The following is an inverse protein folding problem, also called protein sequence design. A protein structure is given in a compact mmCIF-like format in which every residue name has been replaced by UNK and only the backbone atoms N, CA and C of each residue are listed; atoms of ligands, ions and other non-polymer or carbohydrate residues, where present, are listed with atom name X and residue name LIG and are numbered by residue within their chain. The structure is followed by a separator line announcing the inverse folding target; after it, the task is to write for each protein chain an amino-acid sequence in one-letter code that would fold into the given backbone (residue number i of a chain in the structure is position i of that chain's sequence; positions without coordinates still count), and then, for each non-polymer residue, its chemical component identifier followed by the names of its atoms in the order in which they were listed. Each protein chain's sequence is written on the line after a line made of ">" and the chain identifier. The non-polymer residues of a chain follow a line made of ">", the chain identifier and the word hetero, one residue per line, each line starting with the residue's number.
data_IF_738099064600
#
_entry.id   IF_738099064600
#
_cell.length_a   1.000
_cell.length_b   1.000
_cell.length_c   1.000
_cell.angle_alpha   90.00
_cell.angle_beta   90.00
_cell.angle_gamma   90.00
#
_symmetry.space_group_name_H-M   'P 1'
#
loop_
_entity.id
_entity.type
_entity.pdbx_description
1 polymer ?
#
# COMPACT_ATOMS: atom_id res chain seq x y z
N UNK A 1 -10.97 -22.34 -4.28
CA UNK A 1 -11.76 -21.18 -3.39
C UNK A 1 -10.93 -21.30 -2.43
N UNK A 2 -10.40 -22.48 -1.60
CA UNK A 2 -9.23 -22.29 -0.17
C UNK A 2 -8.32 -20.95 -1.05
N UNK A 3 -7.61 -21.55 -1.83
CA UNK A 3 -6.57 -20.69 -2.32
C UNK A 3 -6.52 -19.09 -2.54
N UNK A 4 -8.12 -18.80 -2.54
CA UNK A 4 -8.06 -16.95 -2.82
C UNK A 4 -8.37 -16.64 -1.14
N UNK A 5 -9.06 -17.29 -0.08
CA UNK A 5 -9.28 -16.85 1.12
C UNK A 5 -7.85 -16.73 1.53
N UNK A 6 -6.87 -17.87 1.18
CA UNK A 6 -5.55 -17.52 2.06
C UNK A 6 -4.88 -16.27 1.43
N UNK A 7 -4.86 -16.34 -0.04
CA UNK A 7 -4.44 -14.87 -0.61
C UNK A 7 -4.81 -13.66 0.01
N UNK A 8 -6.24 -13.34 0.34
CA UNK A 8 -6.95 -12.39 0.88
C UNK A 8 -6.18 -12.16 2.41
N UNK A 9 -6.26 -13.35 2.99
CA UNK A 9 -5.89 -13.36 4.52
C UNK A 9 -4.43 -13.03 4.80
N UNK A 10 -3.48 -13.25 3.83
CA UNK A 10 -2.03 -13.21 3.83
C UNK A 10 -2.11 -11.84 3.28
N UNK A 11 -2.77 -11.11 2.31
CA UNK A 11 -2.91 -9.86 1.90
C UNK A 11 -3.28 -8.72 3.06
N UNK A 12 -3.79 -9.42 3.85
CA UNK A 12 -4.42 -8.06 4.98
C UNK A 12 -3.56 -8.33 5.91
N UNK A 13 -2.83 -9.27 6.01
CA UNK A 13 -1.89 -9.51 7.45
C UNK A 13 -0.49 -8.79 6.93
N UNK A 14 -0.16 -8.70 5.41
CA UNK A 14 1.00 -8.33 5.26
C UNK A 14 0.63 -6.76 4.90
N UNK A 15 -0.41 -5.97 4.80
CA UNK A 15 -1.52 -4.97 4.63
C UNK A 15 -1.13 -4.53 6.35
N UNK A 16 -1.43 -4.86 7.01
CA UNK A 16 -0.77 -4.69 8.56
C UNK A 16 0.82 -4.31 8.58
N UNK A 17 1.77 -5.67 8.27
CA UNK A 17 2.95 -5.25 8.89
C UNK A 17 3.54 -3.80 8.16
N UNK A 18 2.80 -3.61 6.91
CA UNK A 18 3.74 -2.49 6.04
C UNK A 18 2.79 -1.11 7.05
N UNK A 19 1.73 -1.06 7.51
CA UNK A 19 1.52 -0.24 8.29
C UNK A 19 2.14 0.23 9.82
N UNK A 20 2.82 -1.00 10.31
CA UNK A 20 3.33 -1.27 11.26
C UNK A 20 4.82 -0.62 11.03
N UNK A 21 5.25 -0.87 9.54
CA UNK A 21 5.95 0.03 9.38
C UNK A 21 6.34 1.37 9.19
N UNK A 22 4.91 1.86 8.49
CA UNK A 22 4.71 3.17 8.33
C UNK A 22 4.99 3.92 10.24
N UNK A 23 4.18 3.13 10.83
CA UNK A 23 3.74 3.79 11.83
C UNK A 23 5.32 3.95 13.24
N UNK A 24 6.06 2.76 13.05
CA UNK A 24 7.39 3.21 13.24
C UNK A 24 8.06 4.20 12.27
N UNK A 25 8.08 4.20 11.41
CA UNK A 25 8.59 5.54 9.85
C UNK A 25 8.22 6.51 10.86
N UNK A 26 7.27 6.93 11.35
CA UNK A 26 6.66 8.37 12.06
C UNK A 26 7.16 8.38 13.47
N UNK A 27 7.54 7.31 14.13
CA UNK A 27 8.30 7.45 15.90
C UNK A 27 9.61 7.99 15.55
N UNK A 28 10.55 7.15 14.11
CA UNK A 28 11.90 7.43 14.23
C UNK A 28 11.54 8.84 13.81
N UNK A 29 10.86 9.40 12.53
CA UNK A 29 10.92 10.52 12.22
C UNK A 29 10.98 12.40 13.47
N UNK A 30 9.69 11.16 14.52
CA UNK A 30 9.89 12.52 15.35
C UNK A 30 10.90 12.20 16.34
N UNK A 31 11.75 11.09 16.87
CA UNK A 31 13.12 10.85 17.39
C UNK A 31 14.38 11.58 16.07
N UNK A 32 14.05 12.34 15.26
CA UNK A 32 14.86 13.01 14.49
C UNK A 32 16.10 11.80 13.88
N UNK A 33 15.55 10.57 13.44
CA UNK A 33 16.78 10.05 12.81
C UNK A 33 16.25 9.74 11.50
N UNK A 34 16.66 10.78 10.91
CA UNK A 34 16.14 10.24 9.10
C UNK A 34 16.57 9.52 8.24
N UNK A 35 18.02 8.52 8.82
CA UNK A 35 18.25 7.34 7.78
C UNK A 35 17.36 6.54 8.29
N UNK A 36 17.12 6.03 9.26
CA UNK A 36 16.37 5.33 9.95
C UNK A 36 14.89 5.52 8.96
N UNK A 37 14.13 6.34 9.32
CA UNK A 37 13.12 6.78 8.53
C UNK A 37 13.31 6.21 7.35
N UNK A 38 13.73 6.97 6.42
CA UNK A 38 14.13 6.58 4.90
C UNK A 38 14.09 5.00 4.70
N UNK A 39 15.30 4.29 5.46
CA UNK A 39 15.17 2.80 5.33
C UNK A 39 14.15 2.56 5.90
N UNK A 40 12.87 2.57 6.77
CA UNK A 40 11.72 1.63 7.11
C UNK A 40 10.65 2.28 5.62
N UNK A 41 10.71 3.43 5.50
CA UNK A 41 10.12 3.83 3.99
C UNK A 41 10.45 2.46 2.88
N UNK A 42 11.88 2.69 2.98
CA UNK A 42 11.68 1.74 1.48
C UNK A 42 11.61 0.48 1.91
N UNK A 43 11.59 -0.21 3.28
CA UNK A 43 11.06 -1.55 3.53
C UNK A 43 9.39 -1.69 3.41
N UNK A 44 9.06 -0.63 3.64
CA UNK A 44 7.55 -0.75 3.45
C UNK A 44 6.96 -0.43 2.02
N UNK A 45 7.75 0.28 1.31
CA UNK A 45 7.45 0.23 -0.27
C UNK A 45 7.82 -1.06 -1.04
N UNK A 46 8.97 -1.53 -0.27
CA UNK A 46 9.49 -3.17 -0.98
C UNK A 46 8.68 -3.91 -1.17
N UNK A 47 7.80 -4.23 0.66
CA UNK A 47 6.93 -4.92 1.05
C UNK A 47 5.35 -4.41 0.25
N UNK A 48 5.17 -3.69 -0.22
CA UNK A 48 4.00 -3.40 -0.58
C UNK A 48 3.69 -3.23 -2.12
N UNK A 49 4.97 -3.37 -2.76
CA UNK A 49 5.15 -3.40 -4.22
C UNK A 49 5.08 -4.83 -4.15
N UNK A 50 5.84 -5.86 -3.89
CA UNK A 50 5.34 -7.35 -3.46
C UNK A 50 4.44 -7.97 -3.57
N UNK A 51 3.20 -6.93 -2.23
CA UNK A 51 2.21 -7.10 -2.42
C UNK A 51 1.25 -7.01 -3.29
N UNK A 52 1.35 -5.97 -4.49
CA UNK A 52 0.62 -5.26 -5.26
C UNK A 52 0.71 -6.49 -6.53
N UNK A 53 2.21 -6.66 -6.62
CA UNK A 53 2.59 -7.30 -8.09
C UNK A 53 2.14 -9.17 -7.96
N UNK A 54 2.24 -9.37 -6.49
CA UNK A 54 2.18 -11.24 -6.33
C UNK A 54 0.47 -11.44 -5.84
N UNK A 55 -0.13 -10.35 -5.20
CA UNK A 55 -1.18 -10.89 -4.94
C UNK A 55 -2.50 -10.08 -5.50
N UNK A 56 -2.19 -8.83 -5.48
CA UNK A 56 -3.28 -8.42 -5.98
C UNK A 56 -3.45 -7.94 -7.50
N UNK A 57 -2.47 -7.96 -8.44
CA UNK A 57 -2.46 -7.99 -10.01
C UNK A 57 -2.80 -9.47 -10.49
N UNK A 58 -2.51 -10.50 -9.91
CA UNK A 58 -2.85 -11.69 -10.35
C UNK A 58 -4.97 -11.89 -10.31
N UNK A 59 -4.72 -11.80 -8.96
CA UNK A 59 -6.62 -11.41 -8.38
C UNK A 59 -7.26 -10.36 -9.91
N UNK A 60 -6.93 -9.75 -9.90
CA UNK A 60 -7.24 -8.72 -11.37
C UNK A 60 -7.38 -9.23 -12.28
N UNK A 61 -6.19 -9.84 -12.89
CA UNK A 61 -6.26 -10.23 -13.98
C UNK A 61 -7.09 -11.74 -14.19
N UNK A 62 -7.16 -12.85 -12.76
CA UNK A 62 -8.47 -13.52 -13.08
C UNK A 62 -9.89 -12.86 -12.75
N UNK A 63 -9.58 -11.67 -12.67
CA UNK A 63 -10.98 -11.56 -12.81
C UNK A 63 -11.87 -11.52 -11.74
N UNK A 64 -12.08 -11.78 -10.66
CA UNK A 64 -12.35 -12.54 -9.72
C UNK A 64 -13.45 -11.17 -9.14
N UNK A 65 -12.88 -9.70 -8.49
CA UNK A 65 -13.73 -8.81 -8.36
C UNK A 65 -14.46 -7.96 -9.44
N UNK A 66 -14.05 -8.27 -10.54
CA UNK A 66 -14.81 -7.69 -11.62
C UNK A 66 -16.39 -7.74 -11.96
N UNK A 67 -16.58 -9.24 -12.53
CA UNK A 67 -17.69 -9.90 -13.54
C UNK A 67 -18.82 -10.21 -12.90
N UNK A 68 -19.23 -10.32 -11.36
CA UNK A 68 -20.47 -10.47 -10.68
C UNK A 68 -21.34 -9.55 -10.66
N UNK A 69 -21.04 -7.86 -10.48
CA UNK A 69 -21.77 -6.64 -10.53
C UNK A 69 -21.42 -5.76 -10.11
N UNK A 70 -20.96 -4.91 -11.39
CA UNK A 70 -20.90 -3.13 -11.54
C UNK A 70 -21.60 -2.63 -10.42
N UNK A 71 -22.37 -3.18 -10.19
CA UNK A 71 -23.59 -1.90 -9.83
C UNK A 71 -22.93 -2.05 -8.02
N UNK A 72 -22.85 -3.29 -7.59
CA UNK A 72 -22.34 -3.75 -5.84
C UNK A 72 -21.65 -2.55 -5.20
N UNK A 73 -21.73 -2.17 -4.41
CA UNK A 73 -20.81 -0.50 -4.01
C UNK A 73 -19.56 -1.26 -3.59
N UNK A 74 -19.03 -2.82 -3.34
CA UNK A 74 -18.03 -3.60 -2.78
C UNK A 74 -17.02 -3.25 -4.39
N UNK A 75 -17.84 -3.78 -5.28
CA UNK A 75 -16.79 -3.25 -6.51
C UNK A 75 -16.45 -2.45 -6.97
N UNK A 76 -17.22 -1.15 -6.77
CA UNK A 76 -16.43 0.01 -7.00
C UNK A 76 -15.60 0.41 -5.79
N UNK A 77 -15.58 0.47 -4.54
CA UNK A 77 -14.82 0.45 -3.78
C UNK A 77 -13.41 -0.60 -3.59
N UNK A 78 -13.44 -1.76 -4.60
CA UNK A 78 -12.31 -2.24 -4.85
C UNK A 78 -11.52 -1.81 -6.52
N UNK A 79 -12.15 -1.48 -7.17
CA UNK A 79 -12.09 -0.69 -8.13
C UNK A 79 -11.05 0.98 -7.65
N UNK A 80 -11.38 1.44 -6.56
CA UNK A 80 -11.37 2.88 -6.08
C UNK A 80 -10.03 2.41 -5.46
N UNK A 81 -10.08 1.17 -4.58
CA UNK A 81 -9.08 0.68 -3.93
C UNK A 81 -7.82 0.04 -4.70
N UNK A 82 -7.66 0.00 -5.64
CA UNK A 82 -6.85 -0.93 -6.39
C UNK A 82 -6.05 0.63 -7.19
N UNK A 83 -7.10 1.59 -7.90
CA UNK A 83 -6.28 2.42 -8.40
C UNK A 83 -5.61 3.61 -8.21
N UNK A 84 -6.16 3.37 -6.53
CA UNK A 84 -5.45 4.49 -5.03
C UNK A 84 -3.84 3.82 -5.04
N UNK A 85 -3.89 2.13 -4.81
CA UNK A 85 -2.73 1.50 -4.42
C UNK A 85 -1.99 1.83 -5.54
N UNK A 86 -2.27 1.96 -6.69
CA UNK A 86 -1.53 2.02 -8.11
C UNK A 86 -1.10 2.93 -8.00
N UNK A 87 -1.79 4.46 -7.71
CA UNK A 87 -1.19 5.63 -7.58
C UNK A 87 -0.09 6.16 -6.37
N UNK A 88 -0.32 4.94 -5.34
CA UNK A 88 0.67 5.86 -4.68
C UNK A 88 1.83 4.83 -4.70
N UNK A 89 1.86 3.45 -5.10
CA UNK A 89 2.97 2.69 -6.04
C UNK A 89 3.75 3.71 -6.49
N UNK A 90 3.12 4.54 -7.24
CA UNK A 90 3.73 4.71 -8.35
C UNK A 90 4.62 6.26 -7.66
N UNK A 91 4.16 6.94 -6.79
CA UNK A 91 4.38 8.10 -6.05
C UNK A 91 5.56 7.69 -4.86
N UNK A 92 5.42 6.43 -4.33
CA UNK A 92 6.00 5.82 -3.90
C UNK A 92 7.67 5.23 -4.59
N UNK A 93 7.36 4.58 -5.41
CA UNK A 93 8.57 4.60 -6.55
C UNK A 93 9.07 5.91 -6.86
N UNK A 94 8.71 7.09 -6.83
CA UNK A 94 9.62 8.41 -7.44
C UNK A 94 10.48 9.09 -6.18
N UNK A 95 9.82 8.45 -4.97
CA UNK A 95 9.98 8.96 -3.21
C UNK A 95 11.70 8.10 -3.28
N UNK A 96 11.39 6.53 -3.10
CA UNK A 96 11.80 5.86 -3.06
C UNK A 96 13.85 6.19 -3.89
N UNK A 97 13.36 6.17 -5.54
CA UNK A 97 14.28 6.19 -6.23
C UNK A 97 15.40 7.82 -6.42
N UNK A 98 14.36 8.83 -5.66
CA UNK A 98 15.60 10.13 -4.88
C UNK A 98 15.74 10.11 -3.95
N UNK A 99 15.38 8.73 -2.68
CA UNK A 99 16.71 8.52 -1.32
C UNK A 99 17.29 7.82 -2.15
N UNK A 100 17.25 7.01 -2.90
CA UNK A 100 18.75 6.23 -3.21
C UNK A 100 19.55 6.97 -4.07
N UNK A 101 19.00 8.12 -5.17
CA UNK A 101 19.84 8.46 -6.01
C UNK A 101 20.80 9.94 -4.82
N UNK A 102 20.27 10.33 -4.17
CA UNK A 102 20.68 11.16 -2.52
C UNK A 102 21.55 10.04 -1.98
N UNK A 103 21.87 8.91 -2.86
CA UNK A 103 22.80 8.31 -1.83
C UNK A 103 22.23 8.10 0.07
N UNK A 104 21.20 8.17 0.37
CA UNK A 104 20.48 7.54 1.43
C UNK A 104 21.01 9.20 2.28
N UNK A 105 21.09 10.61 1.57
CA UNK A 105 21.38 11.69 2.28
C UNK A 105 20.21 12.07 2.04
N UNK A 106 19.62 12.90 3.46
CA UNK A 106 18.10 14.09 3.59
C UNK A 106 18.12 15.41 3.01
N UNK A 107 19.52 15.74 2.59
CA UNK A 107 19.31 17.16 2.48
C UNK A 107 19.09 17.77 1.20
N UNK A 108 18.09 16.76 0.45
CA UNK A 108 17.26 17.53 -0.91
C UNK A 108 15.80 16.86 -0.63
N UNK A 109 15.45 16.91 0.53
CA UNK A 109 14.02 16.38 0.97
C UNK A 109 12.83 18.08 0.33
N UNK A 110 13.41 18.33 -0.96
CA UNK A 110 12.02 19.57 -1.79
C UNK A 110 10.64 18.95 -1.82
N UNK A 111 10.49 17.42 -1.41
CA UNK A 111 9.50 16.71 -1.77
C UNK A 111 8.17 16.35 -0.59
N UNK A 112 8.71 17.70 0.56
CA UNK A 112 7.33 17.75 1.89
C UNK A 112 6.08 17.28 1.71
N UNK A 113 5.49 17.62 0.53
CA UNK A 113 4.02 17.86 0.18
C UNK A 113 3.78 16.96 -0.61
N UNK A 114 5.09 15.80 -1.49
CA UNK A 114 4.86 14.17 -1.96
C UNK A 114 5.12 13.53 -1.32
N UNK A 115 5.64 13.30 -0.04
CA UNK A 115 5.53 12.12 1.30
C UNK A 115 4.60 12.27 1.70
N UNK A 116 3.30 13.77 2.16
CA UNK A 116 2.46 13.84 3.11
C UNK A 116 0.97 13.31 2.07
N UNK A 117 1.20 13.45 0.58
CA UNK A 117 0.16 12.72 -0.16
C UNK A 117 0.37 11.62 -0.25
N UNK A 118 1.23 11.17 -0.55
CA UNK A 118 1.34 9.54 -0.14
C UNK A 118 1.22 8.88 0.91
N UNK A 119 1.46 9.06 2.02
CA UNK A 119 1.28 8.90 3.40
C UNK A 119 -0.46 8.85 3.44
N UNK A 120 -0.58 9.92 2.64
CA UNK A 120 -2.43 9.79 2.69
C UNK A 120 -3.19 9.21 2.15
N UNK A 121 -2.79 9.04 0.36
CA UNK A 121 -3.05 8.13 -0.04
C UNK A 121 -3.20 6.55 0.41
N UNK A 122 -2.18 5.98 0.89
CA UNK A 122 -1.61 5.29 1.61
C UNK A 122 -2.58 4.62 2.98
N UNK A 123 -3.17 5.45 3.50
CA UNK A 123 -4.14 6.05 4.63
C UNK A 123 -5.24 5.30 4.33
N UNK A 124 -5.73 6.05 3.10
CA UNK A 124 -7.30 5.93 2.35
C UNK A 124 -6.94 4.65 1.85
N UNK A 125 -6.40 3.82 0.80
CA UNK A 125 -6.07 2.51 0.53
C UNK A 125 -6.25 1.62 1.80
N UNK A 126 -5.56 1.58 2.59
CA UNK A 126 -5.60 0.73 4.05
C UNK A 126 -6.71 0.95 4.45
N UNK A 127 -7.62 1.87 4.70
CA UNK A 127 -8.62 2.37 5.05
C UNK A 127 -9.86 1.39 4.35
N UNK A 128 -9.99 1.76 2.71
CA UNK A 128 -10.84 1.21 1.82
C UNK A 128 -10.13 -0.44 1.85
N UNK A 129 -9.16 -1.01 2.25
CA UNK A 129 -9.15 -2.36 2.21
C UNK A 129 -9.71 -3.14 3.41
N UNK A 130 -9.50 -2.77 4.47
CA UNK A 130 -10.28 -2.98 5.98
C UNK A 130 -11.82 -3.30 5.62
N UNK A 131 -11.97 -1.84 4.58
CA UNK A 131 -13.46 -2.27 4.35
C UNK A 131 -14.34 -3.08 3.82
N UNK A 132 -13.29 -3.34 2.35
CA UNK A 132 -13.69 -4.40 1.97
C UNK A 132 -13.71 -5.79 2.35
N UNK A 133 -12.52 -6.11 3.59
CA UNK A 133 -12.68 -6.96 4.43
C UNK A 133 -13.55 -7.49 4.97
N UNK A 134 -13.74 -6.07 5.64
CA UNK A 134 -15.15 -6.27 6.83
C UNK A 134 -16.06 -6.73 6.14
N UNK A 135 -16.75 -6.19 5.04
CA UNK A 135 -17.83 -6.36 4.40
C UNK A 135 -18.01 -7.59 3.79
N UNK A 136 -17.41 -8.44 3.86
CA UNK A 136 -17.67 -10.08 3.27
C UNK A 136 -16.88 -10.27 1.93
N UNK A 137 -16.78 -8.91 1.11
CA UNK A 137 -16.93 -8.87 -0.26
C UNK A 137 -15.81 -10.25 -0.57
N UNK A 138 -14.83 -10.46 -0.18
CA UNK A 138 -14.09 -11.57 -0.44
C UNK A 138 -14.83 -12.88 0.45
N UNK A 139 -15.75 -13.82 0.11
CA UNK A 139 -15.83 -14.75 0.49
C UNK A 139 -15.08 -15.65 1.39
N UNK A 140 -14.87 -15.80 2.81
CA UNK A 140 -14.60 -17.33 3.64
C UNK A 140 -15.02 -18.12 2.68
#
# INVERSE_FOLDING_TARGET
>A
MTDVILMNQLNLVLQFVVAAFLFMAIVVKIKGRPRLHGLLMVMAYVQNLGLTLFIMVPLLLAGLPVVSSYSNMESVVFIVHYLLGVATLILASFLVARFALARFTILNCRGKWLMRMTAFLWSVTLGLGLFLYSSGFFPG
#
